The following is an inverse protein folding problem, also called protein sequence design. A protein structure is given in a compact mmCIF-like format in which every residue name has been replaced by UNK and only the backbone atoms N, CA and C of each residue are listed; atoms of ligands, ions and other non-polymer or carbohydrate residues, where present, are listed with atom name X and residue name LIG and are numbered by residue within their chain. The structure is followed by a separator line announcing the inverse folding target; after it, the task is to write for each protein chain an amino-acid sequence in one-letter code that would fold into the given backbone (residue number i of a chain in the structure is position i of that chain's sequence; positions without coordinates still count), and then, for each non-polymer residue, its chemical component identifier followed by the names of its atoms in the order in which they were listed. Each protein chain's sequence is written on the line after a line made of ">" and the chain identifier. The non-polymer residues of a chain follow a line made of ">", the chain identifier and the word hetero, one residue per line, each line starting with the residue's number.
data_IF_504531828726
#
_entry.id   IF_504531828726
#
_cell.length_a   1.000
_cell.length_b   1.000
_cell.length_c   1.000
_cell.angle_alpha   90.00
_cell.angle_beta   90.00
_cell.angle_gamma   90.00
#
_symmetry.space_group_name_H-M   'P 1'
#
loop_
_entity.id
_entity.type
_entity.pdbx_description
1 polymer ?
#
# COMPACT_ATOMS: atom_id res chain seq x y z
N UNK A 1 -8.53 -0.78 -4.46
CA UNK A 1 -7.48 -0.51 -4.31
C UNK A 1 -8.23 1.09 -3.55
N UNK A 2 -8.89 0.93 -3.28
CA UNK A 2 -10.00 2.18 -2.61
C UNK A 2 -10.11 1.91 -0.95
N UNK A 3 -10.58 0.66 -1.10
CA UNK A 3 -10.70 0.66 0.22
C UNK A 3 -9.40 1.07 1.58
N UNK A 4 -8.29 0.17 0.45
CA UNK A 4 -7.18 -0.20 1.37
C UNK A 4 -6.36 1.60 1.75
N UNK A 5 -6.59 2.57 0.53
CA UNK A 5 -6.34 3.75 0.86
C UNK A 5 -6.98 4.61 1.89
N UNK A 6 -8.21 4.24 2.05
CA UNK A 6 -9.48 4.65 2.80
C UNK A 6 -8.87 3.47 3.96
N UNK A 7 -8.31 2.88 4.53
CA UNK A 7 -7.99 1.95 5.48
C UNK A 7 -6.82 2.85 5.97
N UNK A 8 -5.83 3.14 5.25
CA UNK A 8 -4.70 4.27 5.63
C UNK A 8 -4.94 5.77 6.30
N UNK A 9 -6.11 5.97 5.40
CA UNK A 9 -6.67 6.97 5.80
C UNK A 9 -7.22 7.14 7.54
N UNK A 10 -7.96 5.97 7.48
CA UNK A 10 -8.63 5.66 8.58
C UNK A 10 -7.46 5.11 10.23
N UNK A 11 -6.19 5.00 9.51
CA UNK A 11 -5.59 4.80 10.69
C UNK A 11 -4.26 5.77 11.11
N UNK A 12 -4.78 7.07 10.66
CA UNK A 12 -3.92 8.25 10.61
C UNK A 12 -2.07 7.64 10.22
N UNK A 13 -1.97 6.39 9.80
CA UNK A 13 -0.67 6.24 9.83
C UNK A 13 -0.02 7.13 8.52
N UNK A 14 -0.20 7.80 7.97
CA UNK A 14 0.52 8.08 6.18
C UNK A 14 -0.60 9.83 6.00
N UNK A 15 0.37 10.03 5.37
CA UNK A 15 -0.36 11.65 4.62
C UNK A 15 0.06 11.81 3.38
N UNK A 16 -0.51 11.78 2.18
CA UNK A 16 -0.44 12.32 0.91
C UNK A 16 0.28 13.97 1.35
N UNK A 17 1.87 13.68 1.15
CA UNK A 17 2.73 15.04 1.31
C UNK A 17 2.93 15.58 -0.06
N UNK A 18 3.07 16.28 -0.47
CA UNK A 18 3.92 16.65 -1.84
C UNK A 18 5.50 16.10 -1.43
N UNK A 19 6.47 15.86 -2.78
CA UNK A 19 7.94 15.46 -2.47
C UNK A 19 8.51 16.94 -1.93
N UNK A 20 9.19 17.18 -0.92
CA UNK A 20 9.81 18.35 -0.57
C UNK A 20 11.21 18.73 -1.97
N UNK A 21 11.17 19.81 -1.92
CA UNK A 21 12.11 20.36 -2.94
C UNK A 21 13.91 19.44 -2.44
N UNK A 22 14.84 19.17 -3.20
CA UNK A 22 16.16 18.39 -3.54
C UNK A 22 16.01 16.74 -3.01
N UNK A 23 14.89 16.54 -2.93
CA UNK A 23 14.45 15.11 -2.64
C UNK A 23 13.68 14.22 -4.09
N UNK A 24 14.23 12.77 -4.20
CA UNK A 24 13.80 11.82 -5.49
C UNK A 24 12.61 10.85 -4.74
N UNK A 25 11.31 10.94 -5.67
CA UNK A 25 10.13 10.30 -4.75
C UNK A 25 11.11 8.56 -5.29
N UNK A 26 10.84 8.15 -4.51
CA UNK A 26 11.06 6.59 -4.43
C UNK A 26 9.89 6.01 -5.94
N UNK A 27 10.02 5.30 -6.39
CA UNK A 27 9.96 4.46 -7.48
C UNK A 27 9.04 3.23 -6.31
N UNK A 28 7.65 2.85 -6.48
CA UNK A 28 7.16 2.38 -5.85
C UNK A 28 5.79 1.39 -6.46
N UNK A 29 6.01 0.44 -6.05
CA UNK A 29 4.73 -0.70 -6.74
C UNK A 29 3.44 -1.36 -5.92
N UNK A 30 2.69 -1.28 -6.06
CA UNK A 30 1.62 -2.01 -5.18
C UNK A 30 1.80 -3.99 -5.83
N UNK A 31 1.68 -4.78 -4.50
CA UNK A 31 1.74 -5.71 -4.98
C UNK A 31 0.59 -6.68 -4.36
N UNK A 32 -0.29 -7.31 -4.99
CA UNK A 32 -1.52 -8.02 -4.82
C UNK A 32 -1.34 -9.33 -4.85
N UNK A 33 -1.46 -10.14 -3.39
CA UNK A 33 -1.23 -11.52 -3.17
C UNK A 33 -2.71 -11.97 -2.75
N UNK A 34 -3.49 -12.87 -3.35
CA UNK A 34 -4.78 -13.65 -3.26
C UNK A 34 -4.36 -14.62 -1.71
N UNK A 35 -4.89 -14.27 -0.77
CA UNK A 35 -4.55 -15.24 0.46
C UNK A 35 -5.77 -16.18 0.17
N UNK A 36 -5.99 -17.30 0.73
CA UNK A 36 -7.03 -18.45 1.13
C UNK A 36 -6.78 -18.75 2.36
N UNK A 37 -7.57 -18.31 3.55
CA UNK A 37 -7.70 -18.49 4.80
C UNK A 37 -7.82 -19.89 4.76
N UNK A 38 -7.85 -20.72 6.18
CA UNK A 38 -8.34 -21.86 6.31
C UNK A 38 -9.86 -22.04 6.77
N UNK A 39 -10.73 -21.49 6.89
CA UNK A 39 -12.15 -21.17 6.20
C UNK A 39 -12.67 -21.08 5.20
N UNK A 40 -11.80 -20.98 4.17
CA UNK A 40 -11.97 -21.13 2.29
C UNK A 40 -12.30 -19.47 2.29
N UNK A 41 -12.15 -18.85 3.22
CA UNK A 41 -12.47 -17.25 2.80
C UNK A 41 -11.05 -16.81 2.16
N UNK A 42 -11.00 -15.91 0.89
CA UNK A 42 -10.24 -15.37 0.25
C UNK A 42 -10.30 -13.90 0.29
N UNK A 43 -9.27 -13.39 1.05
CA UNK A 43 -8.90 -11.91 0.93
C UNK A 43 -7.54 -11.60 0.21
N UNK A 44 -7.89 -10.59 -0.53
CA UNK A 44 -6.59 -9.83 -1.37
C UNK A 44 -6.16 -8.96 0.08
N UNK A 45 -4.17 -9.91 0.14
CA UNK A 45 -3.05 -9.06 0.81
C UNK A 45 -2.37 -8.07 -0.02
N UNK A 46 -2.71 -7.10 0.25
CA UNK A 46 -1.75 -5.64 -0.57
C UNK A 46 -0.50 -5.70 0.27
N UNK A 47 0.31 -4.96 -0.60
CA UNK A 47 1.85 -4.40 0.07
C UNK A 47 2.14 -3.58 -0.82
N UNK A 48 2.30 -1.74 -0.58
CA UNK A 48 3.30 -1.43 -1.17
C UNK A 48 5.17 -1.86 -1.16
N UNK A 49 5.37 -1.77 -1.99
CA UNK A 49 6.54 -2.16 -1.86
C UNK A 49 7.35 -1.25 -2.79
N UNK A 50 9.29 -0.69 -2.24
CA UNK A 50 9.85 0.12 -2.92
C UNK A 50 9.99 -0.66 -4.14
N UNK A 51 10.41 0.19 -5.26
CA UNK A 51 10.82 -0.91 -7.02
C UNK A 51 12.10 -0.18 -6.28
N UNK A 52 13.22 -1.29 -6.41
CA UNK A 52 14.64 -1.09 -6.04
C UNK A 52 15.36 -0.07 -6.54
N UNK A 53 16.22 0.94 -5.73
CA UNK A 53 17.62 1.69 -5.77
C UNK A 53 18.52 0.94 -6.27
#
# INVERSE_FOLDING_TARGET
>A
MEDEMHSLELNQTWELTKLPSGKKALQNKWVYRLKEESNGSKHYKVKLIVKGF
#
